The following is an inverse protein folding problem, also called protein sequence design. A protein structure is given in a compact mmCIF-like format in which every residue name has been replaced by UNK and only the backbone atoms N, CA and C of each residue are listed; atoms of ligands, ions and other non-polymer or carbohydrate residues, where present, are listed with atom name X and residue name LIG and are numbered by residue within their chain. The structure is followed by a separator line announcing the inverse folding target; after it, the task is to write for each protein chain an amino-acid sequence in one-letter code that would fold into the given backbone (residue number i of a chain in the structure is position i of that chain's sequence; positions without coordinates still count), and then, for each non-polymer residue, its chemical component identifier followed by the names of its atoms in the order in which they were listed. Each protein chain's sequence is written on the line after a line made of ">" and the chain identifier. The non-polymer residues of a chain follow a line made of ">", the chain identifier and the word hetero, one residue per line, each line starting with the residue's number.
data_IF_420152264787
#
_entry.id   IF_420152264787
#
_cell.length_a   1.000
_cell.length_b   1.000
_cell.length_c   1.000
_cell.angle_alpha   90.00
_cell.angle_beta   90.00
_cell.angle_gamma   90.00
#
_symmetry.space_group_name_H-M   'P 1'
#
loop_
_entity.id
_entity.type
_entity.pdbx_description
1 polymer ?
#
# COMPACT_ATOMS: atom_id res chain seq x y z
N UNK A 1 2.16 -13.63 -6.98
CA UNK A 1 3.29 -12.78 -5.71
C UNK A 1 3.34 -11.51 -6.44
N UNK A 2 3.58 -10.65 -5.85
CA UNK A 2 3.92 -9.11 -6.16
C UNK A 2 5.63 -9.40 -6.37
N UNK A 3 5.83 -8.61 -7.44
CA UNK A 3 7.02 -8.58 -7.67
C UNK A 3 8.07 -8.27 -6.90
N UNK A 4 9.63 -9.09 -5.64
CA UNK A 4 10.08 -8.53 -4.28
C UNK A 4 10.87 -7.43 -4.73
N UNK A 5 11.17 -7.12 -5.97
CA UNK A 5 12.00 -5.95 -6.33
C UNK A 5 11.02 -4.66 -6.30
N UNK A 6 9.87 -4.52 -6.97
CA UNK A 6 9.31 -3.34 -6.37
C UNK A 6 8.97 -3.37 -5.01
N UNK A 7 8.83 -4.82 -4.08
CA UNK A 7 8.90 -3.93 -2.88
C UNK A 7 10.11 -3.40 -2.18
N UNK A 8 10.95 -4.14 -2.34
CA UNK A 8 12.86 -3.63 -2.02
C UNK A 8 12.78 -1.97 -2.73
N UNK A 9 12.43 -1.63 -3.73
CA UNK A 9 12.59 -0.26 -4.28
C UNK A 9 11.95 0.38 -3.57
N UNK A 10 10.22 0.23 -2.58
CA UNK A 10 9.23 0.87 -2.37
C UNK A 10 10.32 1.20 -0.91
N UNK A 11 10.33 0.37 -0.03
CA UNK A 11 10.83 0.10 1.12
C UNK A 11 11.99 0.86 1.12
N UNK A 12 12.89 0.79 0.04
CA UNK A 12 14.08 1.80 0.12
C UNK A 12 13.87 3.13 0.22
N UNK A 13 12.75 3.95 -0.06
CA UNK A 13 12.46 5.08 -0.30
C UNK A 13 11.88 5.51 0.72
N UNK A 14 11.66 5.12 1.33
CA UNK A 14 11.03 4.91 3.35
C UNK A 14 12.27 5.51 3.98
N UNK A 15 13.70 4.88 3.40
CA UNK A 15 15.66 4.94 4.17
C UNK A 15 15.73 6.88 3.84
N UNK A 16 14.81 7.12 2.68
CA UNK A 16 16.05 8.22 2.12
C UNK A 16 17.43 8.75 1.90
N UNK A 17 18.33 7.48 1.85
CA UNK A 17 19.41 7.14 1.75
C UNK A 17 19.45 6.56 0.22
N UNK A 18 20.39 7.37 -0.45
CA UNK A 18 20.48 7.64 -1.80
C UNK A 18 21.18 5.86 -2.25
N UNK A 19 21.88 6.05 -1.91
CA UNK A 19 22.71 4.66 -1.89
C UNK A 19 22.02 3.35 -1.63
N UNK A 20 21.02 3.66 -0.47
CA UNK A 20 19.95 2.43 -0.70
C UNK A 20 18.71 2.32 -1.61
N UNK A 21 18.54 3.23 -2.30
CA UNK A 21 17.75 3.56 -3.24
C UNK A 21 18.49 3.13 -4.67
N UNK A 22 19.43 3.73 -4.80
CA UNK A 22 20.56 3.39 -5.95
C UNK A 22 20.27 1.57 -6.03
N UNK A 23 21.02 0.66 -5.56
CA UNK A 23 20.89 -0.73 -4.92
C UNK A 23 19.58 -1.01 -5.38
N UNK A 24 18.67 -0.76 -4.48
CA UNK A 24 16.95 -1.26 -5.07
C UNK A 24 16.93 -0.81 -6.37
N UNK A 25 17.21 0.04 -7.11
CA UNK A 25 17.01 0.25 -8.30
C UNK A 25 17.60 -0.46 -9.29
N UNK A 26 18.96 -1.14 -8.97
CA UNK A 26 19.97 -1.81 -9.56
C UNK A 26 19.51 -3.45 -9.86
N UNK A 27 18.83 -3.21 -8.86
CA UNK A 27 18.68 -4.88 -8.35
C UNK A 27 17.10 -4.95 -9.36
N UNK A 28 16.12 -3.63 -9.48
CA UNK A 28 15.13 -3.82 -10.10
C UNK A 28 15.07 -3.45 -11.98
N UNK A 29 16.19 -3.74 -11.89
CA UNK A 29 16.93 -3.63 -13.45
C UNK A 29 16.35 -4.70 -13.75
N UNK A 30 15.16 -5.15 -15.28
CA UNK A 30 14.28 -6.23 -15.72
C UNK A 30 13.11 -7.11 -14.84
N UNK A 31 12.76 -5.52 -14.15
CA UNK A 31 11.05 -5.60 -13.56
C UNK A 31 10.72 -5.12 -14.93
N UNK A 32 9.24 -5.11 -15.02
CA UNK A 32 8.58 -3.91 -15.39
C UNK A 32 8.60 -2.25 -15.57
N UNK A 33 9.06 -1.96 -16.42
CA UNK A 33 9.96 -0.80 -16.41
C UNK A 33 8.18 0.38 -16.02
N UNK A 34 6.89 0.09 -16.17
CA UNK A 34 6.24 0.52 -16.03
C UNK A 34 5.62 0.76 -14.25
N UNK A 35 5.55 -0.82 -14.03
CA UNK A 35 5.50 -1.18 -12.80
C UNK A 35 6.71 -0.22 -11.84
N UNK A 36 7.44 -0.30 -12.26
CA UNK A 36 8.80 0.60 -11.17
C UNK A 36 8.62 2.03 -11.55
N UNK A 37 7.89 2.19 -12.17
CA UNK A 37 7.84 4.17 -12.34
C UNK A 37 6.08 4.06 -11.66
N UNK A 38 5.46 2.86 -11.91
CA UNK A 38 4.28 3.29 -10.48
C UNK A 38 4.92 3.44 -9.02
N UNK A 39 5.50 2.58 -8.49
CA UNK A 39 6.18 2.44 -7.20
C UNK A 39 6.53 4.26 -7.00
N UNK A 40 7.46 4.34 -8.20
CA UNK A 40 8.42 6.24 -8.01
C UNK A 40 6.70 7.25 -7.82
N UNK A 41 6.23 6.92 -8.52
CA UNK A 41 5.39 8.03 -8.97
C UNK A 41 4.64 7.98 -7.78
N UNK A 42 3.91 6.51 -6.94
CA UNK A 42 3.00 6.73 -6.36
C UNK A 42 3.98 7.18 -4.71
N UNK A 43 4.66 6.92 -4.41
CA UNK A 43 5.59 7.37 -3.49
C UNK A 43 5.65 8.79 -2.86
N UNK A 44 5.46 9.69 -3.78
CA UNK A 44 5.09 11.48 -3.60
C UNK A 44 4.22 11.74 -3.00
N UNK A 45 3.29 10.78 -2.77
CA UNK A 45 2.05 10.28 -1.58
C UNK A 45 2.85 10.31 -0.28
N UNK A 46 3.62 10.15 -0.24
CA UNK A 46 4.58 9.62 1.00
C UNK A 46 5.69 10.74 1.66
N UNK A 47 6.73 10.69 0.75
CA UNK A 47 8.25 11.45 0.80
C UNK A 47 7.79 12.48 0.45
N UNK A 48 7.19 12.93 -0.07
CA UNK A 48 7.20 13.83 -1.07
C UNK A 48 7.39 14.05 -2.11
N UNK A 49 7.23 15.01 -2.95
CA UNK A 49 7.85 15.47 -4.25
C UNK A 49 9.40 16.06 -4.51
N UNK A 50 9.71 16.49 -2.88
CA UNK A 50 11.50 16.50 -3.28
C UNK A 50 12.36 15.18 -4.02
N UNK A 51 12.04 13.92 -2.64
CA UNK A 51 12.38 13.36 -2.35
C UNK A 51 11.59 11.56 -4.04
N UNK A 52 10.98 12.21 -4.62
CA UNK A 52 9.94 11.25 -5.29
C UNK A 52 10.52 11.89 -6.76
N UNK A 53 11.03 13.05 -6.91
CA UNK A 53 11.75 13.86 -7.88
C UNK A 53 12.96 13.46 -8.11
N UNK A 54 13.69 13.24 -7.07
CA UNK A 54 15.16 13.05 -6.71
C UNK A 54 15.15 11.21 -7.78
N UNK A 55 14.41 10.40 -7.20
CA UNK A 55 13.99 9.12 -7.50
C UNK A 55 14.30 8.51 -8.54
N UNK A 56 13.18 9.68 -9.00
CA UNK A 56 13.24 9.28 -10.88
C UNK A 56 13.83 10.10 -11.59
N UNK A 57 14.76 11.08 -11.08
CA UNK A 57 16.11 11.08 -11.93
C UNK A 57 17.05 10.39 -11.66
N UNK A 58 17.14 9.71 -10.33
CA UNK A 58 18.45 8.33 -10.13
C UNK A 58 17.28 7.39 -10.97
N UNK A 59 16.03 6.43 -10.79
CA UNK A 59 16.09 5.69 -12.01
C UNK A 59 16.49 6.03 -13.15
N UNK A 60 16.52 7.28 -14.32
CA UNK A 60 16.86 7.78 -15.44
C UNK A 60 18.03 7.11 -16.09
N UNK A 61 19.31 7.64 -14.61
CA UNK A 61 20.42 7.54 -14.97
C UNK A 61 21.17 5.89 -14.53
N UNK A 62 20.33 5.13 -13.80
CA UNK A 62 20.49 3.85 -12.80
C UNK A 62 19.66 2.73 -14.52
N UNK A 63 18.69 3.04 -14.44
CA UNK A 63 18.28 2.41 -16.22
C UNK A 63 18.53 2.83 -17.61
N UNK A 64 18.85 3.81 -17.88
CA UNK A 64 18.80 4.37 -18.96
C UNK A 64 17.46 4.33 -19.67
N UNK A 65 16.07 4.13 -19.19
CA UNK A 65 15.30 3.97 -19.90
C UNK A 65 14.32 5.38 -19.92
N UNK A 66 13.92 5.59 -21.37
CA UNK A 66 12.93 6.76 -21.49
C UNK A 66 11.43 6.54 -20.48
N UNK A 67 11.59 8.05 -19.75
CA UNK A 67 9.88 8.00 -19.17
C UNK A 67 8.68 7.65 -19.94
N UNK A 68 8.32 6.61 -19.48
CA UNK A 68 6.87 6.15 -19.52
C UNK A 68 6.00 7.17 -20.51
N UNK A 69 5.22 7.30 -21.31
CA UNK A 69 3.90 8.51 -21.81
C UNK A 69 3.39 8.57 -20.50
N UNK A 70 2.83 9.63 -20.65
CA UNK A 70 1.73 9.92 -19.73
C UNK A 70 0.16 9.16 -19.99
N UNK A 71 -0.68 9.13 -18.87
CA UNK A 71 -1.43 7.72 -19.06
C UNK A 71 -2.74 9.14 -19.25
N UNK A 72 -2.64 9.97 -20.14
CA UNK A 72 -3.73 10.93 -20.28
C UNK A 72 -4.98 10.95 -20.05
N UNK A 73 -5.04 10.43 -18.18
CA UNK A 73 -6.39 10.23 -17.58
C UNK A 73 -7.50 11.81 -17.35
N UNK A 74 -8.34 11.39 -17.40
CA UNK A 74 -9.69 12.32 -17.29
C UNK A 74 -9.54 12.96 -15.88
N UNK A 75 -9.59 14.08 -15.74
CA UNK A 75 -9.32 14.09 -14.00
C UNK A 75 -10.80 14.01 -13.11
N UNK A 76 -12.34 14.09 -14.68
CA UNK A 76 -13.51 13.79 -13.95
C UNK A 76 -13.92 12.63 -13.47
N UNK A 77 -12.76 11.96 -13.73
CA UNK A 77 -13.29 10.14 -12.93
C UNK A 77 -12.47 10.12 -11.75
N UNK A 78 -11.17 11.01 -11.23
CA UNK A 78 -10.49 10.43 -9.77
C UNK A 78 -11.59 10.90 -8.89
N UNK A 79 -12.79 11.79 -8.68
CA UNK A 79 -12.87 11.62 -7.23
C UNK A 79 -14.43 10.47 -7.32
N UNK A 80 -14.81 9.49 -7.81
CA UNK A 80 -15.50 7.91 -8.43
C UNK A 80 -14.35 7.28 -8.08
N UNK A 81 -13.24 7.24 -8.90
CA UNK A 81 -12.60 5.61 -8.65
C UNK A 81 -11.93 6.23 -7.51
N UNK A 82 -11.27 6.97 -6.87
CA UNK A 82 -10.89 7.43 -5.20
C UNK A 82 -11.62 6.94 -4.64
N UNK A 83 -12.68 7.16 -4.43
CA UNK A 83 -13.52 7.07 -3.50
C UNK A 83 -14.28 5.03 -3.25
N UNK A 84 -14.15 4.60 -4.67
CA UNK A 84 -14.26 3.05 -5.09
C UNK A 84 -12.74 2.39 -4.35
N UNK A 85 -11.71 3.08 -4.68
CA UNK A 85 -10.35 2.66 -4.49
C UNK A 85 -10.20 2.68 -3.24
N UNK A 86 -10.74 3.88 -2.44
CA UNK A 86 -10.28 3.90 -0.88
C UNK A 86 -11.47 3.42 0.48
N UNK A 87 -12.45 2.64 -0.56
CA UNK A 87 -13.30 1.99 0.27
C UNK A 87 -13.22 0.61 0.15
N UNK A 88 -12.61 0.36 -0.90
CA UNK A 88 -11.98 -1.12 -1.14
C UNK A 88 -10.58 -1.09 0.03
N UNK A 89 -9.61 0.14 0.08
CA UNK A 89 -8.46 -0.37 0.78
C UNK A 89 -9.00 -0.09 2.54
N UNK A 90 -10.42 0.70 2.72
CA UNK A 90 -10.64 0.97 3.94
C UNK A 90 -11.82 -0.26 4.62
N UNK A 91 -11.81 -0.77 3.68
CA UNK A 91 -13.33 -1.87 3.87
C UNK A 91 -14.43 -1.15 4.96
N UNK A 92 -14.92 -1.70 5.89
CA UNK A 92 -16.12 -1.46 6.63
C UNK A 92 -15.65 0.14 7.50
N UNK A 93 -14.12 0.49 7.33
CA UNK A 93 -14.02 1.87 8.13
C UNK A 93 -13.73 3.27 7.55
N UNK A 94 -13.93 2.52 6.29
CA UNK A 94 -13.74 3.52 5.21
C UNK A 94 -14.96 4.88 5.67
N UNK A 95 -16.35 5.15 6.26
CA UNK A 95 -16.71 6.04 6.85
C UNK A 95 -16.65 6.55 7.87
N UNK A 96 -15.79 5.89 8.57
CA UNK A 96 -15.21 6.27 10.23
C UNK A 96 -13.79 7.07 9.62
N UNK A 97 -12.89 6.21 8.22
CA UNK A 97 -11.71 7.41 8.09
C UNK A 97 -12.46 9.14 7.18
N UNK A 98 -13.26 8.54 6.32
CA UNK A 98 -13.95 9.90 6.12
C UNK A 98 -14.38 11.13 6.82
N UNK A 99 -14.88 10.39 8.26
CA UNK A 99 -15.50 11.67 9.12
C UNK A 99 -14.10 11.59 10.04
N UNK A 100 -13.15 10.65 10.12
CA UNK A 100 -12.14 11.90 10.81
C UNK A 100 -11.00 12.42 9.96
N UNK A 101 -10.97 12.21 9.13
CA UNK A 101 -10.45 13.35 8.27
C UNK A 101 -10.95 14.83 7.78
N UNK A 102 -11.88 14.21 7.62
CA UNK A 102 -13.06 15.65 7.65
C UNK A 102 -12.83 16.40 8.77
N UNK A 103 -12.71 15.99 9.95
CA UNK A 103 -12.85 16.76 10.99
C UNK A 103 -11.82 17.07 11.14
N UNK A 104 -10.58 16.87 10.66
CA UNK A 104 -9.23 17.64 10.75
C UNK A 104 -9.36 18.61 9.32
N UNK A 105 -9.70 18.37 8.27
CA UNK A 105 -9.94 19.75 7.40
C UNK A 105 -10.64 18.68 6.35
N UNK A 106 -11.70 19.43 5.49
CA UNK A 106 -12.21 19.04 4.60
C UNK A 106 -11.60 18.92 2.99
N UNK A 107 -10.80 20.12 2.98
CA UNK A 107 -9.92 19.87 1.93
C UNK A 107 -9.08 18.80 1.93
N UNK A 108 -8.80 18.47 3.01
CA UNK A 108 -7.69 17.29 2.84
C UNK A 108 -8.15 16.11 2.51
N UNK A 109 -9.57 15.61 3.15
CA UNK A 109 -10.71 14.93 3.20
C UNK A 109 -10.44 14.28 1.29
N UNK A 110 -11.10 15.38 0.67
CA UNK A 110 -11.44 15.61 -0.42
C UNK A 110 -9.92 15.55 -1.55
N UNK A 111 -9.02 16.10 -1.13
CA UNK A 111 -7.51 15.59 -1.66
C UNK A 111 -7.13 14.20 -1.07
N UNK A 112 -7.05 13.59 -0.04
CA UNK A 112 -6.98 12.17 -0.18
C UNK A 112 -7.57 11.44 -1.05
N UNK A 113 -9.25 11.36 -1.23
CA UNK A 113 -9.94 10.57 -1.59
C UNK A 113 -9.54 10.90 -3.52
N UNK A 114 -9.83 12.58 -3.96
CA UNK A 114 -9.61 12.42 -5.26
C UNK A 114 -8.16 12.18 -5.66
N UNK A 115 -7.29 13.12 -5.01
CA UNK A 115 -5.78 13.17 -5.68
C UNK A 115 -5.03 12.07 -5.41
N UNK A 116 -5.23 11.37 -3.63
CA UNK A 116 -4.14 10.30 -3.19
C UNK A 116 -5.00 8.72 -3.76
N UNK A 117 -6.21 8.41 -3.49
CA UNK A 117 -6.41 7.35 -4.04
C UNK A 117 -7.47 7.47 -5.81
N UNK A 118 -7.61 8.49 -6.28
CA UNK A 118 -8.11 8.34 -7.42
C UNK A 118 -7.27 8.85 -8.72
N UNK A 119 -6.42 9.71 -8.33
CA UNK A 119 -5.32 9.78 -9.47
C UNK A 119 -4.11 9.15 -9.00
N UNK A 120 -3.74 8.76 -8.19
CA UNK A 120 -2.62 8.10 -7.99
C UNK A 120 -2.46 6.41 -7.64
N UNK A 121 -3.28 6.32 -6.44
CA UNK A 121 -3.31 4.78 -6.35
C UNK A 121 -4.18 4.42 -6.71
N UNK A 122 -5.29 4.58 -7.19
CA UNK A 122 -6.49 3.44 -8.32
C UNK A 122 -5.77 3.59 -10.09
N UNK A 123 -4.93 4.68 -10.11
CA UNK A 123 -4.50 4.87 -11.26
C UNK A 123 -4.08 3.25 -12.13
N UNK A 124 -3.69 3.03 -13.71
CA UNK A 124 -3.60 2.05 -14.26
C UNK A 124 -1.88 2.06 -14.38
N UNK A 125 -1.78 0.94 -14.60
CA UNK A 125 0.31 0.46 -14.79
C UNK A 125 0.23 -0.33 -13.22
N UNK A 126 -0.13 -0.47 -12.52
CA UNK A 126 0.52 -1.15 -11.29
C UNK A 126 -1.21 -2.01 -10.71
N UNK A 127 -1.55 -3.34 -10.31
CA UNK A 127 -2.70 -3.37 -9.74
C UNK A 127 -2.51 -3.08 -8.23
N UNK A 128 -3.55 -2.88 -7.86
CA UNK A 128 -4.41 -2.49 -5.98
C UNK A 128 -3.43 -3.03 -5.31
N UNK A 129 -3.15 -4.06 -5.08
CA UNK A 129 -2.40 -5.44 -4.06
C UNK A 129 -0.88 -4.62 -4.20
N UNK A 130 -0.37 -5.21 -5.50
CA UNK A 130 1.18 -4.51 -5.53
C UNK A 130 1.23 -2.86 -4.75
N UNK A 131 0.43 -2.52 -4.96
CA UNK A 131 0.04 -0.69 -4.58
C UNK A 131 0.37 -0.90 -3.21
N UNK A 132 -0.41 -1.15 -2.87
CA UNK A 132 -0.87 -1.37 -0.83
C UNK A 132 0.55 -2.09 -0.34
N UNK A 133 0.97 -3.12 -0.62
CA UNK A 133 2.45 -3.91 -0.45
C UNK A 133 3.56 -2.95 -0.56
N UNK A 134 3.85 -2.33 -1.56
CA UNK A 134 4.52 -1.45 -1.28
C UNK A 134 4.46 -0.02 -0.82
N UNK A 135 3.33 0.80 -0.36
CA UNK A 135 2.94 1.32 0.01
C UNK A 135 3.20 0.95 1.78
N UNK A 136 3.20 -0.69 2.35
CA UNK A 136 2.78 -0.91 3.22
C UNK A 136 4.36 -1.00 3.52
N UNK A 137 5.42 -1.35 2.81
CA UNK A 137 6.70 -1.65 2.83
C UNK A 137 7.95 0.00 3.19
N UNK A 138 6.99 0.75 2.62
CA UNK A 138 8.04 2.60 2.33
C UNK A 138 7.41 2.87 3.69
N UNK A 139 6.31 2.59 4.49
CA UNK A 139 5.48 3.05 5.60
C UNK A 139 6.46 2.08 6.58
N UNK A 140 6.76 1.42 6.93
CA UNK A 140 7.21 0.36 7.52
C UNK A 140 8.79 1.39 8.11
N UNK A 141 9.22 1.59 6.89
CA UNK A 141 10.90 2.33 7.16
C UNK A 141 11.04 3.52 7.48
N UNK A 142 9.70 3.94 6.65
CA UNK A 142 9.52 5.47 7.05
C UNK A 142 9.37 5.60 8.67
N UNK A 143 8.88 4.78 9.13
CA UNK A 143 8.49 4.62 10.72
C UNK A 143 7.26 5.75 11.21
N UNK A 144 6.30 5.87 10.51
CA UNK A 144 4.63 6.33 10.40
C UNK A 144 3.87 4.83 10.64
N UNK A 145 3.47 4.68 12.06
CA UNK A 145 3.17 3.49 12.32
C UNK A 145 1.41 3.25 12.11
N UNK A 146 0.97 4.47 12.29
CA UNK A 146 -0.34 4.48 12.27
C UNK A 146 -1.00 4.29 10.66
N UNK A 147 0.02 4.82 9.64
CA UNK A 147 -0.57 4.84 8.09
C UNK A 147 -0.13 3.25 8.19
N UNK A 148 0.92 2.65 8.52
CA UNK A 148 1.30 1.35 8.12
C UNK A 148 0.10 0.27 8.50
N UNK A 149 -0.42 0.62 10.36
CA UNK A 149 -1.81 -0.41 10.48
C UNK A 149 -2.42 -0.28 9.48
N UNK A 150 -2.60 0.89 8.78
CA UNK A 150 -4.19 0.92 7.69
C UNK A 150 -3.91 0.37 6.53
N UNK A 151 -2.56 0.69 6.26
CA UNK A 151 -2.09 -0.04 4.59
C UNK A 151 -1.71 -1.35 4.63
N UNK A 152 -1.59 -2.26 5.86
CA UNK A 152 -1.27 -3.75 6.11
C UNK A 152 -2.09 -4.16 5.85
N UNK A 153 -3.86 -3.26 6.73
CA UNK A 153 -5.33 -3.82 6.86
C UNK A 153 -5.56 -3.72 5.18
N UNK A 154 -5.35 -2.32 4.64
CA UNK A 154 -5.43 -2.31 3.45
C UNK A 154 -4.67 -3.36 1.89
N UNK A 155 -3.60 -3.36 2.14
CA UNK A 155 -3.40 -4.86 1.44
C UNK A 155 -3.99 -5.95 1.57
N UNK A 156 -4.83 -6.29 2.78
CA UNK A 156 -5.19 -7.74 2.69
C UNK A 156 -7.06 -7.54 2.38
N UNK A 157 -7.58 -6.24 2.52
CA UNK A 157 -8.71 -5.93 1.91
C UNK A 157 -8.50 -5.81 0.51
N UNK A 158 -7.60 -5.51 -0.09
CA UNK A 158 -7.33 -4.92 -1.14
C UNK A 158 -7.43 -6.49 -2.38
N UNK A 159 -6.44 -7.56 -1.50
CA UNK A 159 -6.59 -8.97 -2.06
C UNK A 159 -5.46 -9.77 -1.54
N UNK A 160 -4.43 -9.03 -0.82
CA UNK A 160 -3.19 -9.69 -0.76
C UNK A 160 -3.43 -11.30 0.49
N UNK A 161 -2.54 -12.18 -0.26
CA UNK A 161 -2.62 -13.09 1.14
C UNK A 161 -1.18 -12.82 2.05
N UNK A 162 -2.25 -13.78 3.16
CA UNK A 162 -1.05 -13.25 4.21
C UNK A 162 0.65 -13.13 3.75
N UNK A 163 0.62 -14.43 3.02
CA UNK A 163 2.13 -14.33 2.92
C UNK A 163 2.54 -13.35 1.86
N UNK A 164 2.35 -12.49 1.04
CA UNK A 164 2.21 -11.50 0.40
C UNK A 164 2.62 -10.41 1.11
N UNK A 165 1.76 -10.21 2.15
CA UNK A 165 2.15 -9.01 3.28
C UNK A 165 3.30 -9.49 4.36
N UNK A 166 3.85 -10.89 4.75
CA UNK A 166 4.77 -11.67 5.23
C UNK A 166 5.92 -10.95 4.67
N UNK A 167 5.81 -11.68 3.31
CA UNK A 167 6.74 -11.12 2.58
C UNK A 167 7.33 -9.36 2.41
N UNK A 168 6.55 -8.18 2.39
CA UNK A 168 6.74 -6.85 2.03
C UNK A 168 7.09 -7.01 3.98
N UNK A 169 6.43 -7.09 4.50
CA UNK A 169 7.14 -6.74 6.16
C UNK A 169 8.62 -7.44 6.08
N UNK A 170 8.53 -8.36 5.89
CA UNK A 170 10.22 -9.10 5.67
C UNK A 170 11.40 -8.06 4.94
N UNK A 171 10.70 -7.97 4.04
CA UNK A 171 11.51 -7.19 3.10
C UNK A 171 11.64 -5.39 3.82
N UNK A 172 11.08 -5.01 4.51
CA UNK A 172 10.50 -3.48 5.09
C UNK A 172 11.86 -4.09 6.05
N UNK A 173 11.44 -4.53 6.83
CA UNK A 173 12.48 -5.36 8.04
C UNK A 173 14.02 -5.34 7.36
N UNK A 174 14.63 -5.68 6.83
CA UNK A 174 16.04 -5.58 5.70
C UNK A 174 16.84 -4.68 5.96
N UNK A 175 15.74 -3.20 5.85
CA UNK A 175 16.38 -1.89 6.07
C UNK A 175 16.42 -1.14 7.70
N UNK A 176 16.08 -2.01 8.55
CA UNK A 176 15.74 -1.35 10.02
C UNK A 176 16.35 -2.26 11.02
N UNK A 177 17.36 -1.16 12.22
CA UNK A 177 17.76 -1.96 12.99
C UNK A 177 16.57 -2.87 13.49
N UNK A 178 16.49 -3.90 14.29
CA UNK A 178 15.92 -4.87 15.48
C UNK A 178 15.49 -4.36 16.37
N UNK A 179 14.91 -3.57 17.14
CA UNK A 179 13.94 -2.71 17.86
C UNK A 179 13.23 -2.42 16.78
N UNK A 180 13.25 -1.68 16.02
CA UNK A 180 11.77 -1.32 14.71
C UNK A 180 11.36 -2.34 14.13
N UNK A 181 12.56 -3.22 13.87
CA UNK A 181 12.17 -4.44 12.84
C UNK A 181 10.86 -5.17 13.69
N UNK A 182 11.10 -5.48 15.04
CA UNK A 182 10.48 -6.40 16.22
C UNK A 182 9.25 -5.14 16.30
N UNK A 183 9.01 -4.11 16.23
CA UNK A 183 7.66 -3.53 16.23
C UNK A 183 7.16 -3.45 15.06
N UNK A 184 7.60 -3.23 14.51
CA UNK A 184 6.68 -3.99 12.88
C UNK A 184 6.07 -4.95 12.92
N UNK A 185 7.39 -6.33 12.95
CA UNK A 185 6.49 -7.39 13.33
C UNK A 185 5.23 -7.85 14.00
N UNK A 186 5.70 -7.36 14.89
CA UNK A 186 4.66 -7.18 16.48
C UNK A 186 2.86 -6.42 15.62
N UNK A 187 3.46 -5.61 15.24
CA UNK A 187 2.17 -4.52 14.61
C UNK A 187 1.86 -5.72 13.43
N UNK A 188 2.24 -5.95 12.79
CA UNK A 188 1.59 -6.98 11.78
C UNK A 188 0.85 -8.23 12.45
N UNK A 189 1.55 -9.14 13.36
CA UNK A 189 1.04 -10.03 14.09
C UNK A 189 -0.37 -10.04 14.83
N UNK A 190 -0.41 -8.57 15.20
CA UNK A 190 -1.30 -8.01 16.03
C UNK A 190 -2.69 -7.89 15.05
N UNK A 191 -2.27 -7.30 13.48
CA UNK A 191 -3.26 -7.08 12.37
C UNK A 191 -4.21 -8.71 11.82
N UNK A 192 -2.68 -9.47 11.60
CA UNK A 192 -3.08 -11.01 11.33
C UNK A 192 -3.79 -11.74 12.52
N UNK A 193 -3.66 -11.87 13.60
CA UNK A 193 -4.96 -12.31 14.45
C UNK A 193 -6.12 -12.04 14.50
N UNK A 194 -5.93 -10.81 13.94
CA UNK A 194 -7.17 -9.82 14.23
C UNK A 194 -7.96 -9.87 12.64
N UNK A 195 -7.72 -10.14 11.95
CA UNK A 195 -7.90 -10.61 10.89
C UNK A 195 -8.72 -12.07 10.40
N UNK A 196 -7.75 -13.73 11.18
CA UNK A 196 -7.97 -14.69 11.37
C UNK A 196 -9.36 -14.56 12.12
N UNK A 197 -9.40 -13.73 12.92
CA UNK A 197 -10.63 -14.72 14.41
C UNK A 197 -11.71 -13.97 13.37
N UNK A 198 -11.90 -12.53 12.39
CA UNK A 198 -13.26 -12.76 11.69
C UNK A 198 -14.01 -13.40 10.76
N UNK A 199 -12.25 -13.96 10.20
CA UNK A 199 -12.83 -14.87 9.04
C UNK A 199 -13.40 -15.89 10.12
N UNK A 200 -13.00 -16.37 10.87
CA UNK A 200 -14.14 -17.32 12.02
C UNK A 200 -14.86 -17.12 12.17
N UNK A 201 -15.25 -15.81 13.01
CA UNK A 201 -16.46 -15.66 13.13
C UNK A 201 -17.64 -15.37 12.06
N UNK A 202 -17.10 -15.52 10.82
CA UNK A 202 -18.10 -15.32 10.10
C UNK A 202 -18.05 -16.39 9.36
N UNK A 203 -17.28 -17.59 9.45
CA UNK A 203 -17.42 -19.09 8.99
C UNK A 203 -18.16 -19.95 9.77
N UNK A 204 -18.52 -19.17 10.94
CA UNK A 204 -19.48 -20.17 11.89
C UNK A 204 -21.01 -19.64 11.59
N UNK A 205 -21.68 -20.27 10.62
CA UNK A 205 -23.28 -19.92 10.19
C UNK A 205 -24.09 -20.91 11.47
N UNK A 206 -25.52 -20.35 11.83
CA UNK A 206 -25.80 -21.43 12.94
C UNK A 206 -26.71 -22.03 11.98
N UNK A 207 -26.42 -23.41 10.95
CA UNK A 207 -27.13 -24.54 10.39
C UNK A 207 -27.84 -25.26 12.10
N UNK A 208 -28.35 -24.53 12.94
CA UNK A 208 -29.20 -26.06 14.07
C UNK A 208 -30.61 -26.18 13.04
N UNK A 209 -30.33 -27.35 13.32
CA UNK A 209 -32.21 -28.44 12.21
C UNK A 209 -32.67 -28.07 13.75
N UNK A 210 -33.61 -27.34 13.14
CA UNK A 210 -35.41 -27.17 13.91
C UNK A 210 -35.71 -28.73 13.85
N UNK A 211 -35.70 -29.35 15.28
CA UNK A 211 -35.93 -30.22 15.11
C UNK A 211 -37.72 -29.98 15.65
N UNK A 212 -38.44 -30.44 14.52
CA UNK A 212 -39.81 -30.33 14.75
C UNK A 212 -40.50 -31.29 15.32
N UNK A 213 -40.67 -31.51 16.75
CA UNK A 213 -41.42 -32.32 17.82
C UNK A 213 -43.25 -32.00 17.27
N UNK A 214 -43.79 -32.35 16.55
CA UNK A 214 -45.19 -32.63 16.79
C UNK A 214 -45.30 -33.98 16.81
N UNK A 215 -45.64 -34.87 17.90
CA UNK A 215 -46.08 -36.52 18.12
C UNK A 215 -47.27 -35.80 19.19
#
# INVERSE_FOLDING_TARGET
>A
MPDARLLRLAASLGTRDEGAIRAAMEGALGADPVAVEEVLLQSHLFVGFPDALNALGLWREVSSIPASPSAGEDPRGWSERGRTVCSTVYGSNYGKLRDNVGALHPDVDDWMATGGYGRVIGRPGLDLVTRELCVAALLAVWNVPRQLHSHLRGSLNAGATVAEVDEAVDIACGYLGEDRARAVRELWDAIRRSAKRMEDSNGASPDAPVHDTRG
#
